data_IF_642953862119
#
_entry.id   IF_642953862119
#
_cell.length_a   1.000
_cell.length_b   1.000
_cell.length_c   1.000
_cell.angle_alpha   90.00
_cell.angle_beta   90.00
_cell.angle_gamma   90.00
#
_symmetry.space_group_name_H-M   'P 1'
#
loop_
_entity.id
_entity.type
_entity.pdbx_description
1 polymer ?
#
# COMPACT_ATOMS: atom_id res chain seq x y z
N UNK A 1 12.61 1.44 -18.50
CA UNK A 1 13.37 1.15 -18.13
C UNK A 1 13.24 -0.06 -17.18
N UNK A 2 13.24 -1.39 -16.67
CA UNK A 2 13.15 -1.27 -15.25
C UNK A 2 14.17 -1.18 -14.47
N UNK A 3 13.96 -0.88 -13.20
CA UNK A 3 14.26 -0.40 -11.99
C UNK A 3 15.84 -1.03 -11.93
N UNK A 4 17.34 -0.07 -11.63
CA UNK A 4 18.00 -1.55 -11.19
C UNK A 4 18.39 -1.94 -9.98
N UNK A 5 18.42 -3.02 -9.93
CA UNK A 5 18.99 -3.70 -8.37
C UNK A 5 20.04 -3.04 -7.86
N UNK A 6 20.26 -3.05 -6.49
CA UNK A 6 21.10 -3.26 -5.94
C UNK A 6 22.62 -3.60 -6.52
N UNK A 7 22.86 -4.60 -6.84
CA UNK A 7 23.14 -5.58 -7.08
C UNK A 7 24.03 -4.72 -8.51
N UNK A 8 23.11 -4.49 -9.49
CA UNK A 8 23.54 -3.70 -10.82
C UNK A 8 24.40 -2.01 -10.09
N UNK A 9 24.01 -1.42 -9.60
CA UNK A 9 23.97 -0.31 -9.11
C UNK A 9 25.74 -0.51 -8.55
N UNK A 10 26.06 -1.45 -7.87
CA UNK A 10 27.43 -1.81 -7.17
C UNK A 10 28.54 -2.34 -8.54
N UNK A 11 27.98 -2.70 -9.29
CA UNK A 11 28.66 -3.17 -10.47
C UNK A 11 29.28 -1.93 -11.08
N UNK A 12 27.86 -0.92 -11.43
CA UNK A 12 28.25 0.03 -11.96
C UNK A 12 29.14 1.08 -11.59
N UNK A 13 29.63 1.25 -9.85
CA UNK A 13 30.27 1.75 -8.66
C UNK A 13 31.88 1.36 -9.53
N UNK A 14 31.71 0.25 -9.77
CA UNK A 14 33.07 -0.85 -9.55
C UNK A 14 33.73 -0.67 -10.75
N UNK A 15 32.85 -0.86 -11.61
CA UNK A 15 33.48 -0.92 -13.51
C UNK A 15 34.16 0.62 -13.68
N UNK A 16 33.31 2.04 -12.90
CA UNK A 16 33.25 3.16 -12.92
C UNK A 16 34.77 3.64 -12.68
N UNK A 17 34.84 3.04 -11.44
CA UNK A 17 36.73 3.24 -10.67
C UNK A 17 37.87 2.47 -11.35
N UNK A 18 37.20 1.21 -12.35
CA UNK A 18 38.30 0.45 -12.56
C UNK A 18 38.95 1.09 -13.93
N UNK A 19 37.72 1.77 -14.66
CA UNK A 19 37.96 2.34 -15.59
C UNK A 19 38.32 4.52 -16.00
N UNK A 20 39.14 4.45 -14.46
CA UNK A 20 39.71 6.22 -15.03
C UNK A 20 38.65 7.21 -15.08
N UNK A 21 36.83 6.62 -14.42
CA UNK A 21 35.94 7.44 -13.63
C UNK A 21 35.71 7.82 -15.10
N UNK A 22 35.69 7.30 -16.17
CA UNK A 22 34.91 7.79 -17.65
C UNK A 22 33.46 6.81 -17.97
N UNK A 23 32.67 7.81 -17.80
CA UNK A 23 31.18 7.09 -17.96
C UNK A 23 30.76 6.72 -19.14
N UNK A 24 31.40 7.07 -20.08
CA UNK A 24 31.24 6.37 -21.86
C UNK A 24 31.93 5.18 -21.69
N UNK A 25 33.35 4.75 -20.73
CA UNK A 25 33.54 3.37 -20.88
C UNK A 25 32.74 2.29 -20.16
N UNK A 26 31.94 2.77 -19.03
CA UNK A 26 31.75 2.18 -18.15
C UNK A 26 30.08 1.87 -19.15
N UNK A 27 29.61 2.84 -19.87
CA UNK A 27 28.13 2.64 -21.12
C UNK A 27 28.45 1.72 -21.68
N UNK A 28 30.33 1.25 -22.39
CA UNK A 28 30.57 0.46 -23.48
C UNK A 28 30.60 -0.96 -23.04
N UNK A 29 31.18 -0.91 -21.74
CA UNK A 29 31.57 -2.21 -21.23
C UNK A 29 30.37 -3.21 -20.39
N UNK A 30 29.20 -2.28 -19.80
CA UNK A 30 27.59 -2.88 -19.86
C UNK A 30 27.03 -3.26 -20.77
N UNK A 31 27.76 -3.10 -22.07
CA UNK A 31 27.18 -3.93 -23.40
C UNK A 31 27.33 -5.53 -23.21
N UNK A 32 28.81 -5.53 -23.26
CA UNK A 32 29.06 -7.61 -23.49
C UNK A 32 28.84 -7.98 -21.86
N UNK A 33 28.49 -7.40 -20.76
CA UNK A 33 28.30 -8.36 -19.90
C UNK A 33 26.46 -8.92 -19.54
N UNK A 34 26.40 -10.07 -19.71
CA UNK A 34 25.70 -10.87 -19.60
C UNK A 34 25.91 -11.29 -18.15
N UNK A 35 24.80 -12.25 -17.13
CA UNK A 35 23.54 -12.17 -17.06
C UNK A 35 22.55 -10.77 -16.74
N UNK A 36 22.77 -9.54 -16.50
CA UNK A 36 22.14 -8.67 -16.05
C UNK A 36 21.76 -7.84 -16.90
N UNK A 37 22.59 -7.46 -17.83
CA UNK A 37 22.47 -6.31 -18.83
C UNK A 37 22.33 -6.72 -20.31
N UNK A 38 20.54 -7.09 -20.37
CA UNK A 38 20.09 -7.47 -22.21
C UNK A 38 20.40 -6.22 -22.57
N UNK A 39 19.85 -6.55 -23.89
CA UNK A 39 20.09 -5.54 -24.80
C UNK A 39 19.65 -4.32 -25.27
N UNK A 40 18.10 -4.50 -23.89
CA UNK A 40 17.23 -3.54 -23.71
C UNK A 40 17.35 -3.05 -22.03
N UNK A 41 18.05 -3.85 -21.42
CA UNK A 41 17.84 -3.19 -20.16
C UNK A 41 19.35 -2.72 -19.79
N UNK A 42 20.22 -1.74 -20.60
CA UNK A 42 21.36 -1.59 -20.38
C UNK A 42 20.93 0.25 -19.85
N UNK A 43 21.59 0.63 -18.74
CA UNK A 43 21.45 1.86 -18.13
C UNK A 43 22.11 3.11 -18.97
N UNK A 44 21.45 3.86 -19.25
CA UNK A 44 22.15 5.04 -19.70
C UNK A 44 22.79 5.78 -19.13
N UNK A 45 23.59 6.43 -19.92
CA UNK A 45 24.54 7.28 -19.45
C UNK A 45 24.29 8.70 -18.16
N UNK A 46 22.88 9.19 -18.69
CA UNK A 46 22.40 9.84 -17.40
C UNK A 46 22.11 9.06 -16.15
N UNK A 47 21.86 7.65 -16.17
CA UNK A 47 21.47 6.60 -15.11
C UNK A 47 22.68 6.55 -14.73
N UNK A 48 23.90 6.31 -15.22
CA UNK A 48 25.11 6.20 -15.13
C UNK A 48 25.73 7.05 -14.12
N UNK A 49 25.25 8.39 -14.46
CA UNK A 49 26.23 9.44 -13.89
C UNK A 49 25.23 9.97 -12.75
N UNK A 50 23.39 9.63 -12.56
CA UNK A 50 22.82 9.59 -11.37
C UNK A 50 23.32 8.87 -10.41
N UNK A 51 23.74 7.35 -10.48
CA UNK A 51 24.20 6.58 -9.94
C UNK A 51 25.65 7.30 -8.92
N UNK A 52 26.69 7.65 -9.98
CA UNK A 52 27.49 8.22 -9.49
C UNK A 52 27.84 9.28 -8.56
N UNK A 53 26.99 10.41 -8.99
CA UNK A 53 26.26 11.43 -8.09
C UNK A 53 25.87 11.20 -6.84
N UNK A 54 24.75 10.41 -6.89
CA UNK A 54 24.08 9.26 -5.53
C UNK A 54 25.22 8.87 -4.75
N UNK A 55 26.32 8.09 -5.37
CA UNK A 55 27.70 7.13 -4.29
C UNK A 55 28.15 8.04 -3.50
N UNK A 56 28.43 9.52 -4.34
CA UNK A 56 29.56 10.34 -4.21
C UNK A 56 28.94 11.29 -3.48
N UNK A 57 28.03 11.52 -3.00
CA UNK A 57 27.14 12.59 -1.77
C UNK A 57 25.94 11.86 -0.69
N UNK A 58 25.87 10.57 -0.98
CA UNK A 58 25.24 9.85 -0.12
C UNK A 58 26.00 8.50 0.82
N UNK A 59 27.23 8.25 0.03
CA UNK A 59 27.58 6.57 -0.25
C UNK A 59 26.83 5.82 0.14
N UNK A 60 25.80 5.86 -0.79
CA UNK A 60 24.32 4.62 -0.47
C UNK A 60 23.90 4.18 -2.00
N UNK A 61 23.69 2.80 -1.87
CA UNK A 61 23.08 2.46 -3.40
C UNK A 61 21.68 1.93 -3.19
N UNK A 62 21.13 2.44 -1.79
CA UNK A 62 19.76 2.12 -1.60
C UNK A 62 18.92 3.23 -2.53
N UNK A 63 17.93 2.59 -3.02
CA UNK A 63 16.90 3.71 -3.40
C UNK A 63 16.03 3.60 -2.11
N UNK A 64 16.37 4.76 -1.18
CA UNK A 64 15.60 5.90 -0.09
C UNK A 64 14.08 6.02 -0.89
N UNK A 65 13.31 5.79 -1.03
CA UNK A 65 12.08 6.28 -0.81
C UNK A 65 11.56 7.28 -0.31
N UNK A 66 11.39 8.78 -0.99
CA UNK A 66 11.08 10.28 -0.14
C UNK A 66 9.90 9.69 1.12
N UNK A 67 10.02 10.23 1.79
CA UNK A 67 9.15 10.46 3.23
C UNK A 67 8.06 10.95 2.00
N UNK A 68 7.01 10.22 2.72
CA UNK A 68 5.33 10.23 2.24
C UNK A 68 5.18 11.22 2.13
N UNK A 69 4.64 11.79 1.33
CA UNK A 69 3.61 13.50 1.85
C UNK A 69 3.16 13.67 3.05
N UNK A 70 3.47 14.80 3.99
CA UNK A 70 3.03 15.02 5.46
C UNK A 70 1.87 15.38 5.61
N UNK A 71 1.13 15.00 6.39
CA UNK A 71 -0.71 14.92 6.36
C UNK A 71 -0.77 16.66 7.17
N UNK A 72 -1.07 17.46 6.67
CA UNK A 72 -1.11 18.53 7.57
C UNK A 72 -2.03 19.05 8.76
N UNK A 73 -3.35 18.20 8.29
CA UNK A 73 -4.47 18.37 9.01
C UNK A 73 -4.62 17.46 9.93
N UNK A 74 -3.82 15.91 10.01
CA UNK A 74 -4.13 14.50 10.79
C UNK A 74 -2.83 14.91 11.85
N UNK A 75 -2.59 16.07 12.40
CA UNK A 75 -1.67 16.04 13.75
C UNK A 75 -2.19 15.26 15.05
N UNK A 76 -1.69 14.68 15.89
CA UNK A 76 -1.70 13.91 16.88
C UNK A 76 -2.62 15.03 17.98
N UNK A 77 -2.36 15.89 17.72
CA UNK A 77 -3.18 17.24 18.39
C UNK A 77 -4.53 17.18 18.30
N UNK A 78 -4.64 17.03 16.31
CA UNK A 78 -6.24 16.98 15.84
C UNK A 78 -6.82 15.47 16.01
N UNK A 79 -6.50 14.40 16.38
CA UNK A 79 -6.62 12.87 16.63
C UNK A 79 -7.07 13.18 18.25
N UNK A 80 -6.29 13.57 19.06
CA UNK A 80 -6.45 14.06 20.73
C UNK A 80 -7.93 14.85 20.38
N UNK A 81 -8.25 15.99 19.95
CA UNK A 81 -9.53 16.39 20.03
C UNK A 81 -10.59 15.87 19.61
N UNK A 82 -10.05 15.25 18.37
CA UNK A 82 -11.53 14.53 17.83
C UNK A 82 -11.34 12.92 18.97
N UNK A 83 -10.81 12.55 19.35
CA UNK A 83 -10.94 11.42 20.79
C UNK A 83 -11.88 12.28 21.21
N UNK A 84 -11.62 12.91 22.27
CA UNK A 84 -11.61 14.06 23.41
C UNK A 84 -13.13 14.42 23.27
N UNK A 85 -13.32 14.32 22.02
CA UNK A 85 -15.11 14.85 21.43
C UNK A 85 -15.70 13.86 21.34
N UNK A 86 -15.16 12.69 20.91
CA UNK A 86 -16.23 11.25 20.91
C UNK A 86 -16.59 10.89 22.46
N UNK A 87 -15.34 10.65 23.43
CA UNK A 87 -15.59 10.47 24.56
C UNK A 87 -16.45 11.09 25.37
N UNK A 88 -17.03 12.54 25.31
CA UNK A 88 -17.44 13.42 25.91
C UNK A 88 -18.79 13.10 25.35
N UNK A 89 -18.97 12.99 24.14
CA UNK A 89 -20.73 13.46 23.07
C UNK A 89 -20.35 12.32 22.56
N UNK A 90 -20.74 10.98 22.36
CA UNK A 90 -20.68 9.50 21.44
C UNK A 90 -22.38 9.76 19.99
N UNK A 91 -23.20 10.69 20.70
CA UNK A 91 -24.14 10.90 20.03
C UNK A 91 -23.82 11.95 18.93
N UNK A 92 -22.71 12.51 18.90
CA UNK A 92 -22.86 13.63 17.77
C UNK A 92 -22.46 13.20 16.77
N UNK A 93 -23.04 14.09 15.76
CA UNK A 93 -22.93 13.92 14.15
C UNK A 93 -21.56 14.31 13.99
N UNK A 94 -20.90 13.37 12.97
CA UNK A 94 -19.37 13.57 12.44
C UNK A 94 -19.58 15.00 11.20
N UNK A 95 -20.60 15.75 11.28
CA UNK A 95 -20.90 17.22 10.03
C UNK A 95 -20.64 18.03 11.40
N UNK A 96 -21.21 18.07 12.61
CA UNK A 96 -21.35 18.93 13.72
C UNK A 96 -20.35 18.96 14.74
N UNK A 97 -19.03 17.78 14.43
CA UNK A 97 -18.34 17.54 15.26
C UNK A 97 -17.43 18.19 14.09
N UNK A 98 -17.36 18.20 13.38
CA UNK A 98 -16.25 18.89 12.35
C UNK A 98 -16.29 20.23 12.26
N UNK A 99 -17.35 21.04 12.48
CA UNK A 99 -17.52 22.39 12.75
C UNK A 99 -17.90 22.82 13.74
N UNK A 100 -17.62 22.14 14.86
CA UNK A 100 -16.68 22.43 16.18
C UNK A 100 -15.29 22.70 16.07
N UNK A 101 -14.56 21.89 15.66
CA UNK A 101 -12.92 21.25 15.66
C UNK A 101 -12.83 22.36 14.57
N UNK A 102 -13.73 22.85 14.00
CA UNK A 102 -12.87 23.74 12.93
C UNK A 102 -12.16 22.78 11.42
N UNK A 103 -12.52 21.37 11.05
CA UNK A 103 -11.95 20.46 10.49
C UNK A 103 -12.95 20.04 9.19
N UNK A 104 -12.20 19.86 8.23
CA UNK A 104 -13.13 19.46 6.96
C UNK A 104 -13.97 18.12 7.87
N UNK A 105 -15.08 17.37 7.18
CA UNK A 105 -16.02 16.53 7.47
C UNK A 105 -14.80 15.49 6.60
N UNK A 106 -14.33 15.33 5.96
CA UNK A 106 -13.92 13.97 5.32
C UNK A 106 -12.25 13.83 5.99
N UNK A 107 -11.88 15.10 6.92
CA UNK A 107 -10.43 14.77 7.80
C UNK A 107 -11.05 14.41 8.80
N UNK A 108 -11.99 14.50 9.45
CA UNK A 108 -12.90 14.02 10.36
C UNK A 108 -13.10 12.66 10.55
N UNK A 109 -13.87 12.54 9.63
CA UNK A 109 -14.29 11.23 8.77
C UNK A 109 -13.23 10.16 9.07
N UNK A 110 -12.06 10.54 8.48
CA UNK A 110 -10.64 9.54 8.52
C UNK A 110 -9.99 9.57 9.54
N UNK A 111 -9.93 10.70 10.62
CA UNK A 111 -9.68 10.22 11.61
C UNK A 111 -10.17 9.30 12.46
N UNK A 112 -11.60 9.74 12.69
CA UNK A 112 -12.54 8.16 13.21
C UNK A 112 -12.79 7.25 12.64
N UNK A 113 -12.39 6.66 11.47
CA UNK A 113 -11.97 5.42 10.69
C UNK A 113 -10.70 4.69 10.74
N UNK A 114 -9.91 5.65 10.34
CA UNK A 114 -8.39 5.03 9.96
C UNK A 114 -7.53 4.92 11.82
N UNK A 115 -7.56 6.10 12.44
CA UNK A 115 -6.51 6.40 14.05
C UNK A 115 -7.58 6.04 15.19
N UNK A 116 -8.67 6.36 14.80
CA UNK A 116 -9.82 5.54 16.07
C UNK A 116 -10.29 4.17 15.84
N UNK A 117 -10.12 3.66 15.06
CA UNK A 117 -10.52 2.48 13.96
C UNK A 117 -12.64 2.25 14.50
N UNK A 118 -12.86 3.52 14.83
CA UNK A 118 -14.39 3.59 14.79
C UNK A 118 -14.89 3.54 13.50
N UNK A 119 -15.39 1.80 13.73
CA UNK A 119 -16.24 1.58 12.34
C UNK A 119 -17.71 1.86 12.51
N UNK A 120 -18.61 2.86 11.14
CA UNK A 120 -19.57 3.05 11.80
C UNK A 120 -20.39 1.83 11.87
N UNK A 121 -20.50 0.52 12.02
CA UNK A 121 -21.29 -0.24 12.47
C UNK A 121 -20.69 -1.01 13.03
N UNK A 122 -21.26 -1.85 14.01
CA UNK A 122 -21.30 -3.68 15.08
C UNK A 122 -22.25 -3.55 14.97
N UNK A 123 -23.29 -3.81 14.23
CA UNK A 123 -24.17 -4.24 14.37
C UNK A 123 -24.48 -5.37 15.78
N UNK A 124 -24.44 -4.89 16.62
CA UNK A 124 -25.06 -6.06 18.00
C UNK A 124 -26.30 -6.15 17.67
N UNK A 125 -26.74 -7.75 17.86
CA UNK A 125 -27.83 -8.25 17.55
C UNK A 125 -28.27 -8.36 18.83
N UNK A 126 -29.51 -7.49 19.28
CA UNK A 126 -30.20 -7.07 20.43
C UNK A 126 -30.81 -8.34 20.55
N UNK A 127 -31.22 -9.11 19.68
CA UNK A 127 -32.83 -9.75 19.92
C UNK A 127 -32.04 -10.90 19.21
N UNK A 128 -32.02 -12.48 20.21
CA UNK A 128 -32.00 -13.75 20.21
C UNK A 128 -32.68 -13.94 19.15
N UNK A 129 -31.85 -14.44 17.93
CA UNK A 129 -32.63 -15.32 16.75
C UNK A 129 -33.00 -16.72 16.91
N UNK A 130 -34.55 -16.37 16.88
CA UNK A 130 -35.53 -17.54 17.02
C UNK A 130 -35.32 -18.76 15.76
N UNK A 131 -35.22 -19.92 16.15
CA UNK A 131 -35.16 -20.79 14.49
C UNK A 131 -36.65 -20.41 13.64
N UNK A 132 -37.41 -19.57 14.39
CA UNK A 132 -38.28 -19.34 13.29
C UNK A 132 -37.95 -18.16 12.15
N UNK A 133 -36.71 -17.62 13.02
CA UNK A 133 -36.23 -16.10 11.97
C UNK A 133 -35.30 -16.89 10.89
N UNK A 134 -35.06 -18.05 10.81
CA UNK A 134 -34.26 -18.21 9.66
C UNK A 134 -35.04 -18.27 8.50
N UNK A 135 -34.89 -18.02 7.34
CA UNK A 135 -35.56 -17.72 6.29
C UNK A 135 -35.86 -19.13 6.10
N UNK A 136 -37.30 -19.58 5.66
CA UNK A 136 -38.33 -21.32 5.62
C UNK A 136 -37.21 -21.35 3.81
N UNK A 137 -36.55 -20.63 3.36
CA UNK A 137 -36.21 -20.90 2.09
C UNK A 137 -34.51 -22.19 2.22
N UNK A 138 -34.16 -21.59 3.08
CA UNK A 138 -33.25 -22.63 3.41
C UNK A 138 -33.75 -24.33 3.59
N UNK A 139 -34.44 -24.51 4.68
CA UNK A 139 -35.33 -25.61 4.56
C UNK A 139 -35.52 -26.51 3.66
N UNK A 140 -36.10 -25.57 2.51
CA UNK A 140 -36.57 -26.24 0.91
C UNK A 140 -35.56 -27.25 0.48
N UNK A 141 -34.21 -26.95 0.24
CA UNK A 141 -33.22 -26.98 -0.23
C UNK A 141 -32.55 -28.40 0.70
N UNK A 142 -32.64 -28.53 1.92
CA UNK A 142 -32.08 -29.31 2.72
C UNK A 142 -33.28 -30.67 2.50
N UNK A 143 -34.68 -30.58 2.46
CA UNK A 143 -35.41 -31.52 2.37
C UNK A 143 -35.61 -32.19 0.13
N UNK A 144 -34.53 -33.04 -0.23
CA UNK A 144 -34.77 -33.27 -1.19
C UNK A 144 -35.72 -33.86 -1.85
N UNK A 145 -36.76 -32.80 -2.87
CA UNK A 145 -37.58 -33.25 -3.63
C UNK A 145 -37.20 -32.41 -4.94
N UNK A 146 -35.91 -33.17 -5.93
CA UNK A 146 -36.24 -32.64 -7.22
C UNK A 146 -35.15 -33.88 -7.80
N UNK A 147 -35.46 -34.51 -8.67
CA UNK A 147 -34.89 -34.88 -9.93
C UNK A 147 -33.04 -35.36 -9.97
N UNK A 148 -33.08 -36.47 -9.68
CA UNK A 148 -31.36 -37.29 -10.14
C UNK A 148 -30.97 -36.49 -11.37
N UNK A 149 -29.66 -36.13 -11.10
CA UNK A 149 -29.34 -35.78 -12.74
C UNK A 149 -28.01 -36.87 -12.61
N UNK A 150 -27.86 -37.41 -13.27
CA UNK A 150 -26.68 -38.97 -13.67
C UNK A 150 -25.70 -38.01 -14.20
N UNK A 151 -24.28 -38.32 -13.57
CA UNK A 151 -23.19 -38.31 -14.49
C UNK A 151 -22.47 -39.62 -14.07
N UNK A 152 -22.48 -40.23 -15.14
CA UNK A 152 -21.23 -41.37 -15.13
C UNK A 152 -20.44 -41.03 -15.36
N UNK A 153 -19.02 -41.53 -14.79
CA UNK A 153 -18.23 -41.95 -15.12
C UNK A 153 -17.47 -42.99 -14.14
N UNK A 154 -17.53 -44.12 -14.69
CA UNK A 154 -17.19 -45.29 -14.33
C UNK A 154 -15.10 -46.12 -14.11
N UNK A 155 -14.39 -45.81 -13.19
CA UNK A 155 -13.11 -46.91 -12.79
C UNK A 155 -12.15 -45.63 -12.81
#
# INVERSE_FOLDING_TARGET
>A
MKRLTNEQRLQIVEIYYQNSCSVKNVYRLLRPLPPYYGRHNRPGESTIRAVITKFRTKFTLLDIKPLSRMRTVRTEENIAAVAYSVNEVREMSICNRSQQLGMCYSTTWKILLVDLGLKAYKIQLLQELKPNDLPLWCSLWAGGIIGSFSSKTTV
#
